data_IF_137892287395
#
_entry.id   IF_137892287395
#
_cell.length_a   1.000
_cell.length_b   1.000
_cell.length_c   1.000
_cell.angle_alpha   90.00
_cell.angle_beta   90.00
_cell.angle_gamma   90.00
#
_symmetry.space_group_name_H-M   'P 1'
#
loop_
_entity.id
_entity.type
_entity.pdbx_description
1 polymer ?
#
# COMPACT_ATOMS: atom_id res chain seq x y z
N UNK A 1 -16.68 72.44 17.25
CA UNK A 1 -16.15 73.32 18.03
C UNK A 1 -15.04 72.56 18.76
N UNK A 2 -14.07 71.55 18.56
CA UNK A 2 -12.51 72.31 19.66
C UNK A 2 -12.55 71.37 20.64
N UNK A 3 -11.68 70.86 20.85
CA UNK A 3 -9.99 70.68 20.53
C UNK A 3 -9.56 69.53 21.02
N UNK A 4 -8.38 68.75 20.27
CA UNK A 4 -7.37 68.42 20.37
C UNK A 4 -6.33 68.32 21.65
N UNK A 5 -5.29 67.08 21.75
CA UNK A 5 -4.41 66.90 22.13
C UNK A 5 -3.66 65.45 21.83
N UNK A 6 -3.11 65.68 20.90
CA UNK A 6 -1.91 66.07 20.67
C UNK A 6 -0.72 65.30 21.24
N UNK A 7 0.08 64.20 20.63
CA UNK A 7 1.31 63.92 20.69
C UNK A 7 2.49 64.35 21.98
N UNK A 8 3.32 62.73 21.95
CA UNK A 8 4.58 63.07 22.59
C UNK A 8 5.01 61.81 21.79
N UNK A 9 5.47 61.84 20.93
CA UNK A 9 7.46 61.63 20.43
C UNK A 9 8.08 60.47 20.76
N UNK A 10 9.10 59.66 20.35
CA UNK A 10 10.09 60.12 19.42
C UNK A 10 10.71 59.33 18.81
N UNK A 11 10.78 59.41 17.58
CA UNK A 11 12.31 58.82 16.48
C UNK A 11 12.33 57.78 16.76
N UNK A 12 12.71 56.63 15.33
CA UNK A 12 13.62 57.48 14.42
C UNK A 12 13.32 56.60 13.07
N UNK A 13 13.83 57.79 12.32
CA UNK A 13 13.82 57.62 10.67
C UNK A 13 14.39 55.81 10.22
N UNK A 14 14.22 55.43 8.89
CA UNK A 14 14.48 55.58 7.57
C UNK A 14 14.43 54.58 6.96
N UNK A 15 13.40 54.82 5.76
CA UNK A 15 13.52 54.56 4.05
C UNK A 15 13.70 53.36 3.68
N UNK A 16 13.25 52.63 2.79
CA UNK A 16 12.24 53.19 1.41
C UNK A 16 11.72 52.19 0.76
N UNK A 17 10.77 51.82 -0.38
CA UNK A 17 11.17 51.31 -1.57
C UNK A 17 10.01 49.90 -1.44
N UNK A 18 8.55 50.61 -1.70
CA UNK A 18 8.39 50.25 -2.90
C UNK A 18 7.51 49.17 -3.26
N UNK A 19 6.35 48.35 -3.49
CA UNK A 19 5.38 48.14 -4.49
C UNK A 19 4.72 47.41 -3.60
N UNK A 20 3.12 47.74 -3.45
CA UNK A 20 1.87 47.57 -4.50
C UNK A 20 1.42 46.45 -5.60
N UNK A 21 0.71 46.47 -5.39
CA UNK A 21 -0.63 46.50 -5.33
C UNK A 21 -1.37 45.09 -5.93
N UNK A 22 -2.44 44.44 -5.17
CA UNK A 22 -3.60 43.82 -5.52
C UNK A 22 -4.01 43.09 -6.69
N UNK A 23 -4.47 42.14 -5.82
CA UNK A 23 -5.78 41.05 -6.58
C UNK A 23 -6.03 40.52 -7.83
N UNK A 24 -6.85 39.21 -7.19
CA UNK A 24 -7.89 38.54 -8.31
C UNK A 24 -7.66 37.74 -9.32
N UNK A 25 -7.46 36.63 -9.84
CA UNK A 25 -8.44 35.58 -10.23
C UNK A 25 -8.32 34.19 -9.52
N UNK A 26 -9.47 33.76 -9.65
CA UNK A 26 -10.77 32.72 -9.18
C UNK A 26 -11.01 31.88 -10.11
N UNK A 27 -10.22 31.67 -11.20
CA UNK A 27 -10.57 30.64 -12.30
C UNK A 27 -9.19 30.04 -12.83
N UNK A 28 -9.14 28.28 -13.06
CA UNK A 28 -10.01 27.07 -13.28
C UNK A 28 -9.35 25.96 -12.96
N UNK A 29 -9.98 25.08 -12.65
CA UNK A 29 -9.24 24.09 -12.55
C UNK A 29 -9.73 23.49 -13.93
N UNK A 30 -8.30 22.95 -14.35
CA UNK A 30 -7.97 22.34 -15.62
C UNK A 30 -6.69 22.28 -15.91
N UNK A 31 -5.71 21.91 -14.61
CA UNK A 31 -4.33 20.73 -15.25
C UNK A 31 -4.50 19.78 -14.43
N UNK A 32 -5.54 18.80 -14.58
CA UNK A 32 -5.41 17.44 -13.91
C UNK A 32 -5.62 16.03 -15.00
N UNK A 33 -5.84 16.76 -16.31
CA UNK A 33 -5.45 15.64 -17.29
C UNK A 33 -4.87 16.11 -18.43
N UNK A 34 -3.43 16.32 -18.17
CA UNK A 34 -2.25 16.18 -19.67
C UNK A 34 -1.17 15.87 -19.07
N UNK A 35 -0.56 14.42 -19.59
CA UNK A 35 0.93 14.52 -19.67
C UNK A 35 1.60 13.56 -18.37
N UNK A 36 0.64 12.34 -18.24
CA UNK A 36 1.85 11.05 -17.91
C UNK A 36 1.49 10.02 -18.98
N UNK A 37 1.01 10.28 -19.76
CA UNK A 37 1.33 8.88 -20.79
C UNK A 37 3.19 8.72 -21.21
N UNK A 38 3.41 7.95 -21.32
CA UNK A 38 5.30 7.49 -21.48
C UNK A 38 6.21 7.27 -20.31
N UNK A 39 6.38 6.22 -19.54
CA UNK A 39 7.58 5.50 -20.05
C UNK A 39 6.85 4.46 -20.07
N UNK A 40 7.36 3.39 -21.05
CA UNK A 40 8.88 2.71 -21.50
C UNK A 40 8.41 1.11 -20.73
N UNK A 41 8.32 0.10 -21.76
CA UNK A 41 8.59 -1.18 -21.24
C UNK A 41 9.72 -1.14 -20.11
N UNK A 42 9.64 -1.70 -18.82
CA UNK A 42 10.37 -1.82 -17.97
C UNK A 42 10.56 -3.78 -17.64
N UNK A 43 10.93 -3.91 -19.07
CA UNK A 43 11.48 -5.60 -18.86
C UNK A 43 12.84 -5.32 -18.84
N UNK A 44 13.52 -5.45 -17.67
CA UNK A 44 14.44 -5.73 -17.08
C UNK A 44 14.75 -5.91 -15.79
N UNK A 45 13.68 -5.96 -14.80
CA UNK A 45 13.78 -6.60 -13.28
C UNK A 45 12.99 -7.38 -13.13
N UNK A 46 14.21 -8.75 -13.11
CA UNK A 46 13.30 -9.94 -12.30
C UNK A 46 13.05 -9.59 -11.18
N UNK A 47 12.14 -10.37 -10.67
CA UNK A 47 11.97 -10.42 -8.87
C UNK A 47 12.09 -11.94 -8.33
N UNK A 48 12.71 -11.56 -7.38
CA UNK A 48 13.93 -12.83 -6.70
C UNK A 48 13.32 -12.77 -5.44
N UNK A 49 12.43 -14.15 -5.06
CA UNK A 49 12.37 -14.25 -3.58
C UNK A 49 13.13 -15.06 -2.95
N UNK A 50 13.79 -13.81 -2.17
CA UNK A 50 14.38 -14.62 -0.73
C UNK A 50 14.13 -13.50 0.26
N UNK A 51 13.33 -14.29 1.22
CA UNK A 51 13.03 -13.99 2.81
C UNK A 51 14.68 -13.30 3.68
N UNK A 52 15.89 -14.09 3.51
CA UNK A 52 16.52 -13.46 4.41
C UNK A 52 17.85 -12.34 3.19
N UNK A 53 17.64 -12.41 2.37
CA UNK A 53 18.33 -10.94 2.13
C UNK A 53 17.49 -9.86 1.84
N UNK A 54 16.28 -9.82 2.28
CA UNK A 54 15.16 -9.04 2.35
C UNK A 54 15.62 -8.24 3.98
N UNK A 55 15.43 -6.55 3.59
CA UNK A 55 16.12 -5.65 4.71
C UNK A 55 14.65 -5.54 5.58
N UNK A 56 13.59 -5.65 5.12
CA UNK A 56 12.51 -5.00 5.75
C UNK A 56 11.48 -6.17 6.22
N UNK A 57 11.17 -6.08 7.57
CA UNK A 57 9.73 -7.01 7.76
C UNK A 57 8.92 -7.29 6.84
N UNK A 58 8.17 -6.93 6.41
CA UNK A 58 7.37 -6.92 5.32
C UNK A 58 7.66 -7.17 4.19
N UNK A 59 9.23 -7.36 3.74
CA UNK A 59 9.37 -7.89 2.76
C UNK A 59 9.70 -9.19 3.20
N UNK A 60 10.47 -9.78 3.81
CA UNK A 60 11.06 -10.85 4.81
C UNK A 60 9.67 -12.03 4.46
N UNK A 61 8.68 -11.10 4.87
CA UNK A 61 7.18 -11.85 5.34
C UNK A 61 6.52 -12.24 3.90
N UNK A 62 6.63 -11.08 2.97
CA UNK A 62 5.74 -11.24 1.37
C UNK A 62 6.54 -12.18 0.77
N UNK A 63 8.03 -12.38 0.77
CA UNK A 63 8.67 -12.82 0.36
C UNK A 63 8.46 -14.73 0.81
N UNK A 64 8.00 -14.62 2.27
CA UNK A 64 7.82 -16.51 2.50
C UNK A 64 6.56 -16.86 2.28
N UNK A 65 5.28 -15.45 2.49
CA UNK A 65 4.10 -15.98 1.47
C UNK A 65 3.88 -16.57 0.34
N UNK A 66 4.94 -15.70 -0.51
CA UNK A 66 5.40 -16.61 -1.73
C UNK A 66 5.77 -18.10 -1.82
N UNK A 67 6.81 -18.27 -0.65
CA UNK A 67 7.59 -19.56 -0.91
C UNK A 67 6.46 -20.72 -0.39
N UNK A 68 5.54 -20.49 0.39
CA UNK A 68 4.66 -21.23 0.97
C UNK A 68 3.50 -21.62 -0.54
N UNK A 69 3.35 -20.26 -0.91
CA UNK A 69 2.11 -20.68 -1.99
C UNK A 69 3.02 -21.24 -3.59
N UNK A 70 4.10 -21.14 -3.92
CA UNK A 70 4.81 -21.96 -4.55
C UNK A 70 4.63 -23.51 -4.10
N UNK A 71 4.50 -23.94 -2.86
CA UNK A 71 4.75 -25.10 -2.13
C UNK A 71 3.03 -26.11 -2.33
N UNK A 72 2.41 -25.52 -2.38
CA UNK A 72 0.55 -25.48 -2.55
C UNK A 72 -0.27 -24.54 -3.40
N UNK A 73 -1.44 -25.33 -3.79
CA UNK A 73 -1.72 -25.28 -4.93
C UNK A 73 -2.79 -23.79 -4.13
N UNK A 74 -3.17 -23.98 -3.04
CA UNK A 74 -4.49 -23.40 -2.68
C UNK A 74 -4.36 -23.43 -1.17
N UNK A 75 -4.55 -22.78 -0.21
CA UNK A 75 -4.25 -22.16 1.10
C UNK A 75 -5.21 -21.96 1.70
N UNK A 76 -6.23 -21.97 2.91
CA UNK A 76 -7.11 -20.83 3.46
C UNK A 76 -6.18 -20.26 4.71
N UNK A 77 -6.62 -19.06 4.98
CA UNK A 77 -6.12 -17.78 5.62
C UNK A 77 -5.20 -18.52 6.97
N UNK A 78 -6.25 -19.36 7.70
CA UNK A 78 -5.41 -19.72 8.63
C UNK A 78 -4.21 -20.71 8.83
N UNK A 79 -4.52 -21.34 8.04
CA UNK A 79 -3.63 -22.68 8.12
C UNK A 79 -1.83 -21.88 6.96
N UNK A 80 -2.41 -20.87 6.20
CA UNK A 80 -1.18 -19.82 5.76
C UNK A 80 -0.33 -18.95 6.88
N UNK A 81 -1.32 -18.82 7.72
CA UNK A 81 -0.67 -18.18 9.07
C UNK A 81 -0.13 -18.76 9.62
N UNK A 82 -0.32 -19.98 10.34
CA UNK A 82 0.12 -20.84 10.88
C UNK A 82 1.39 -21.48 9.91
N UNK A 83 1.18 -21.77 8.78
CA UNK A 83 2.19 -22.08 8.25
C UNK A 83 3.94 -20.80 8.11
N UNK A 84 3.41 -19.96 8.25
CA UNK A 84 4.07 -18.46 8.08
C UNK A 84 4.69 -18.37 9.31
N UNK A 85 4.00 -18.56 10.34
CA UNK A 85 4.94 -18.31 11.45
C UNK A 85 5.74 -19.83 11.69
N UNK A 86 5.53 -20.95 11.26
CA UNK A 86 6.09 -22.42 11.08
C UNK A 86 7.78 -22.26 10.44
N UNK A 87 7.36 -21.86 9.39
CA UNK A 87 8.69 -21.58 8.03
C UNK A 87 9.27 -20.42 7.96
N UNK A 88 8.46 -18.93 9.06
CA UNK A 88 9.61 -17.45 8.71
C UNK A 88 9.95 -17.31 9.86
N UNK A 89 11.59 -17.52 10.06
CA UNK A 89 11.64 -17.23 11.69
C UNK A 89 10.84 -15.28 12.01
N UNK A 90 11.06 -14.43 11.03
CA UNK A 90 10.74 -13.17 11.29
C UNK A 90 9.07 -13.29 12.21
N UNK A 91 8.16 -14.11 11.01
CA UNK A 91 7.37 -13.95 11.47
C UNK A 91 6.74 -14.92 12.98
N UNK A 92 7.02 -15.77 13.07
CA UNK A 92 7.71 -16.06 14.49
C UNK A 92 7.99 -15.50 15.67
N UNK A 93 8.94 -14.86 15.40
CA UNK A 93 9.44 -13.90 16.40
C UNK A 93 8.64 -12.39 16.96
N UNK A 94 7.98 -12.12 15.22
CA UNK A 94 6.73 -11.37 15.96
C UNK A 94 5.50 -11.75 16.63
N UNK A 95 4.73 -13.18 16.43
CA UNK A 95 4.40 -13.74 17.01
C UNK A 95 4.54 -14.09 18.37
N UNK A 96 5.76 -14.22 18.71
CA UNK A 96 5.89 -14.81 20.32
C UNK A 96 6.23 -13.68 20.44
N UNK A 97 6.61 -11.95 20.43
CA UNK A 97 6.44 -10.91 20.89
C UNK A 97 5.28 -10.27 20.59
N UNK A 98 4.07 -10.38 20.31
CA UNK A 98 3.14 -10.02 20.49
C UNK A 98 1.72 -10.68 20.85
N UNK A 99 1.38 -11.76 20.23
CA UNK A 99 0.74 -12.80 20.43
C UNK A 99 -0.13 -12.66 19.72
N UNK A 100 0.38 -11.74 18.67
CA UNK A 100 -1.00 -11.34 17.63
C UNK A 100 -0.60 -11.91 16.31
N UNK A 101 -1.79 -11.84 15.36
CA UNK A 101 -1.46 -11.98 13.72
C UNK A 101 -2.09 -11.05 12.92
N UNK A 102 -2.50 -9.85 13.53
CA UNK A 102 -3.25 -8.70 12.55
C UNK A 102 -2.13 -8.05 11.77
N UNK A 103 -0.73 -7.66 12.33
CA UNK A 103 -0.24 -7.67 10.68
C UNK A 103 0.18 -8.33 10.12
N UNK A 104 0.34 -9.45 10.23
CA UNK A 104 0.45 -10.48 9.06
C UNK A 104 -0.66 -10.87 8.11
N UNK A 105 -1.86 -10.35 8.73
CA UNK A 105 -3.31 -10.70 7.94
C UNK A 105 -3.41 -9.06 6.72
N UNK A 106 -2.59 -7.97 7.71
CA UNK A 106 -2.81 -6.64 6.66
C UNK A 106 -1.43 -6.77 5.78
N UNK A 107 -0.47 -7.52 5.90
CA UNK A 107 0.64 -8.08 4.73
C UNK A 107 -0.19 -8.92 3.87
N UNK A 108 -1.36 -9.83 3.95
CA UNK A 108 -1.47 -10.81 3.00
C UNK A 108 -2.34 -10.14 1.98
N UNK A 109 -3.58 -8.78 2.97
CA UNK A 109 -4.27 -8.33 2.61
C UNK A 109 -3.74 -7.43 1.46
N UNK A 110 -2.75 -6.69 2.09
CA UNK A 110 -1.60 -6.03 0.91
C UNK A 110 -1.36 -6.72 -0.29
N UNK A 111 -0.83 -7.68 -0.20
CA UNK A 111 -0.22 -8.73 -1.08
C UNK A 111 -1.41 -9.05 -2.33
N UNK A 112 -2.62 -9.58 -1.80
CA UNK A 112 -3.85 -9.95 -2.92
C UNK A 112 -4.53 -8.30 -3.17
N UNK A 113 -4.25 -7.17 -2.37
CA UNK A 113 -5.09 -5.97 -3.17
C UNK A 113 -4.20 -5.66 -4.17
N UNK A 114 -2.74 -5.64 -4.58
CA UNK A 114 -1.38 -5.76 -5.28
C UNK A 114 -1.84 -6.66 -6.55
N UNK A 115 -2.10 -7.87 -6.16
CA UNK A 115 -2.05 -8.59 -7.62
C UNK A 115 -1.49 -9.80 -7.32
N UNK A 116 -0.76 -9.90 -6.37
CA UNK A 116 1.25 -10.45 -6.60
C UNK A 116 0.49 -11.79 -6.00
N UNK A 117 -0.96 -12.01 -4.61
CA UNK A 117 -1.33 -13.28 -4.48
C UNK A 117 -2.92 -12.76 -4.97
N UNK A 118 -3.57 -14.06 -5.72
CA UNK A 118 -5.15 -13.90 -5.64
C UNK A 118 -6.00 -14.32 -4.27
N UNK A 119 -7.18 -14.00 -3.95
CA UNK A 119 -8.02 -14.39 -2.87
C UNK A 119 -9.20 -15.14 -3.93
N UNK A 120 -9.56 -16.34 -3.25
CA UNK A 120 -10.59 -17.10 -3.67
C UNK A 120 -11.17 -17.26 -2.05
N UNK A 121 -12.29 -17.99 -3.01
CA UNK A 121 -13.24 -18.60 -2.03
C UNK A 121 -13.88 -20.12 -2.86
N UNK A 122 -14.02 -21.35 -1.95
CA UNK A 122 -14.16 -22.43 -2.36
C UNK A 122 -15.78 -22.72 -2.24
N UNK A 123 -16.28 -23.18 -3.75
CA UNK A 123 -18.22 -23.49 -3.03
C UNK A 123 -18.20 -24.24 -2.01
N UNK A 124 -19.07 -23.95 -1.59
CA UNK A 124 -19.97 -24.51 0.15
C UNK A 124 -19.06 -24.68 1.27
N UNK A 125 -17.89 -24.12 0.79
CA UNK A 125 -17.15 -23.65 2.20
C UNK A 125 -16.66 -21.85 2.71
N UNK A 126 -18.12 -22.31 2.49
CA UNK A 126 -19.23 -20.22 3.30
C UNK A 126 -17.47 -19.74 3.57
N UNK A 127 -17.72 -18.90 5.12
CA UNK A 127 -16.84 -17.82 4.73
C UNK A 127 -15.25 -17.93 5.01
N UNK A 128 -14.53 -18.77 4.45
CA UNK A 128 -13.22 -18.85 4.51
C UNK A 128 -12.33 -18.27 3.33
N UNK A 129 -11.65 -17.63 3.93
CA UNK A 129 -10.65 -17.43 2.53
C UNK A 129 -9.73 -18.46 2.06
N UNK A 130 -9.52 -17.96 1.32
CA UNK A 130 -8.08 -18.50 0.20
C UNK A 130 -7.21 -18.09 -0.53
N UNK A 131 -6.05 -18.30 -0.44
CA UNK A 131 -4.88 -17.98 -1.56
C UNK A 131 -4.30 -18.94 -2.31
N UNK A 132 -3.68 -18.26 -3.02
CA UNK A 132 -2.91 -18.81 -4.14
C UNK A 132 -2.05 -17.79 -5.03
N UNK A 133 -1.39 -18.44 -5.66
CA UNK A 133 -0.21 -17.37 -6.59
C UNK A 133 -1.26 -17.46 -8.33
N UNK A 134 -1.07 -16.35 -8.99
CA UNK A 134 -1.46 -16.01 -9.97
C UNK A 134 -1.24 -16.24 -10.82
N UNK A 135 -0.15 -17.49 -11.42
CA UNK A 135 0.07 -18.76 -12.29
C UNK A 135 -0.62 -20.23 -11.83
N UNK A 136 -0.98 -19.89 -10.90
CA UNK A 136 -1.47 -21.30 -10.13
C UNK A 136 -3.05 -21.16 -10.49
N UNK A 137 -3.61 -20.48 -10.91
CA UNK A 137 -4.86 -19.58 -11.54
C UNK A 137 -4.80 -20.74 -12.86
N UNK A 138 -3.71 -20.98 -13.87
CA UNK A 138 -3.99 -21.36 -15.23
C UNK A 138 -3.93 -22.97 -14.62
N UNK A 139 -3.57 -23.66 -13.85
CA UNK A 139 -4.15 -25.15 -13.59
C UNK A 139 -5.31 -25.28 -12.79
N UNK A 140 -5.99 -24.20 -12.22
CA UNK A 140 -7.63 -24.13 -12.07
C UNK A 140 -8.19 -24.07 -12.70
N UNK A 141 -8.69 -23.33 -14.07
CA UNK A 141 -9.10 -23.18 -14.97
C UNK A 141 -10.95 -23.71 -14.68
N UNK A 142 -10.68 -24.83 -15.09
CA UNK A 142 -11.96 -26.09 -14.67
C UNK A 142 -12.45 -25.85 -14.08
N UNK A 143 -11.68 -25.46 -12.50
CA UNK A 143 -12.83 -25.45 -11.57
C UNK A 143 -13.06 -23.61 -11.14
N UNK A 144 -12.78 -22.96 -11.67
CA UNK A 144 -13.01 -21.90 -11.66
C UNK A 144 -14.49 -21.42 -12.18
N UNK A 145 -15.21 -21.21 -11.46
CA UNK A 145 -17.13 -20.65 -11.28
C UNK A 145 -16.57 -19.20 -11.33
N UNK A 146 -16.86 -18.51 -12.62
CA UNK A 146 -17.15 -16.52 -12.45
C UNK A 146 -18.60 -16.33 -12.31
N UNK A 147 -18.53 -15.97 -10.35
CA UNK A 147 -19.95 -15.66 -10.49
C UNK A 147 -20.52 -14.58 -11.28
N UNK A 148 -21.53 -14.32 -11.49
CA UNK A 148 -21.81 -12.70 -12.65
C UNK A 148 -21.05 -11.46 -12.25
N UNK A 149 -21.14 -10.53 -12.18
CA UNK A 149 -20.32 -9.48 -11.98
C UNK A 149 -21.75 -8.48 -11.83
N UNK A 150 -21.88 -8.15 -10.71
CA UNK A 150 -23.11 -7.27 -10.36
C UNK A 150 -22.82 -5.83 -10.36
#
# INVERSE_FOLDING_TARGET
MSESNLNQNTNTQNNSQDSVINKENKQEGKKKDEKRKKSKEIEDEILLVYPDKAKTFKAKIENCIVLILKSVDIINEKDLITRLILECETAKEYYKKTQDVGYLRIILWRMAKHGVIKRARILGDGRRRYYLLPEKLELLKDKVIRAPKE
#
